data_IF_320853809171
#
_entry.id   IF_320853809171
#
_cell.length_a   1.000
_cell.length_b   1.000
_cell.length_c   1.000
_cell.angle_alpha   90.00
_cell.angle_beta   90.00
_cell.angle_gamma   90.00
#
_symmetry.space_group_name_H-M   'P 1'
#
loop_
_entity.id
_entity.type
_entity.pdbx_description
1 polymer ?
#
# COMPACT_ATOMS: atom_id res chain seq x y z
N UNK A 1 -13.86 -28.78 -8.03
CA UNK A 1 -12.47 -28.02 -7.35
C UNK A 1 -12.52 -26.67 -7.59
N UNK A 2 -13.00 -25.99 -7.05
CA UNK A 2 -13.01 -24.25 -7.37
C UNK A 2 -11.67 -23.90 -7.17
N UNK A 3 -10.99 -23.78 -8.10
CA UNK A 3 -9.77 -23.04 -7.91
C UNK A 3 -9.81 -21.68 -7.02
N UNK A 4 -8.26 -21.86 -6.14
CA UNK A 4 -8.38 -20.85 -4.80
C UNK A 4 -8.10 -19.41 -5.43
N UNK A 5 -9.14 -18.62 -5.24
CA UNK A 5 -9.06 -17.49 -6.10
C UNK A 5 -8.28 -16.50 -5.78
N UNK A 6 -7.24 -16.35 -6.92
CA UNK A 6 -6.06 -15.53 -6.87
C UNK A 6 -6.16 -14.54 -6.16
N UNK A 7 -5.30 -13.96 -4.67
CA UNK A 7 -5.30 -12.68 -4.42
C UNK A 7 -5.53 -11.95 -5.54
N UNK A 8 -6.41 -10.87 -5.48
CA UNK A 8 -6.81 -9.72 -6.55
C UNK A 8 -5.31 -8.97 -6.30
N UNK A 9 -4.15 -9.08 -6.63
CA UNK A 9 -3.14 -7.88 -6.20
C UNK A 9 -3.50 -6.87 -6.90
N UNK A 10 -2.85 -5.29 -6.45
CA UNK A 10 -3.11 -4.44 -6.80
C UNK A 10 -3.58 -4.47 -8.40
N UNK A 11 -4.34 -3.47 -8.83
CA UNK A 11 -4.49 -3.19 -10.22
C UNK A 11 -4.82 -1.85 -10.41
N UNK A 12 -4.22 -1.57 -11.68
CA UNK A 12 -5.07 -0.04 -12.29
C UNK A 12 -6.43 0.03 -12.69
N UNK A 13 -6.32 1.37 -11.58
CA UNK A 13 -7.85 1.73 -12.04
C UNK A 13 -8.34 1.81 -13.38
N UNK A 14 -9.49 2.76 -13.53
CA UNK A 14 -9.84 2.94 -14.75
C UNK A 14 -9.48 4.08 -15.70
N UNK A 15 -9.08 4.71 -15.10
CA UNK A 15 -8.78 6.11 -15.77
C UNK A 15 -7.19 6.37 -15.73
N UNK A 16 -6.49 5.26 -15.68
CA UNK A 16 -4.49 4.80 -15.37
C UNK A 16 -4.39 4.73 -16.79
N UNK A 17 -3.41 5.59 -17.45
CA UNK A 17 -2.75 4.63 -18.50
C UNK A 17 -1.82 3.36 -18.06
N UNK A 18 -1.98 2.65 -18.62
CA UNK A 18 -1.10 0.72 -17.92
C UNK A 18 -0.58 0.41 -19.58
N UNK A 19 0.87 0.80 -18.46
CA UNK A 19 2.21 0.35 -19.56
C UNK A 19 2.58 -0.57 -18.66
N UNK A 20 2.27 -1.75 -18.46
CA UNK A 20 3.01 -2.77 -18.00
C UNK A 20 4.62 -3.27 -18.10
N UNK A 21 5.57 -3.11 -17.08
CA UNK A 21 7.00 -2.82 -17.37
C UNK A 21 7.69 -3.51 -15.95
N UNK A 22 7.18 -2.82 -15.16
CA UNK A 22 7.71 -3.44 -13.45
C UNK A 22 7.24 -4.82 -13.11
N UNK A 23 8.11 -5.55 -12.89
CA UNK A 23 8.36 -6.44 -11.96
C UNK A 23 8.74 -5.87 -10.51
N UNK A 24 8.10 -7.04 -9.65
CA UNK A 24 8.65 -6.87 -7.47
C UNK A 24 10.38 -6.90 -7.87
N UNK A 25 10.44 -5.11 -6.85
CA UNK A 25 11.97 -4.91 -6.57
C UNK A 25 12.84 -5.53 -5.47
N UNK A 26 11.99 -6.70 -5.01
CA UNK A 26 12.59 -7.77 -3.93
C UNK A 26 11.86 -9.11 -4.40
N UNK A 27 12.04 -9.99 -3.06
CA UNK A 27 11.39 -10.84 -2.80
C UNK A 27 11.07 -10.71 -1.18
N UNK A 28 9.67 -11.24 -1.68
CA UNK A 28 9.03 -11.17 -0.30
C UNK A 28 7.60 -10.14 -0.18
N UNK A 29 7.09 -10.05 1.28
CA UNK A 29 6.11 -8.84 1.48
C UNK A 29 7.11 -7.68 2.89
N UNK A 30 7.10 -6.72 2.38
CA UNK A 30 7.34 -5.80 3.29
C UNK A 30 6.58 -4.63 3.92
N UNK A 31 6.57 -4.10 5.04
CA UNK A 31 5.93 -2.60 5.48
C UNK A 31 6.20 -1.56 4.16
N UNK A 32 5.64 -0.61 4.14
CA UNK A 32 5.51 0.35 3.41
C UNK A 32 5.49 1.39 5.09
N UNK A 33 6.98 2.15 4.89
CA UNK A 33 6.71 3.53 5.58
C UNK A 33 6.70 4.54 5.20
N UNK A 34 6.42 5.21 3.59
CA UNK A 34 6.26 6.19 2.84
C UNK A 34 5.72 6.10 1.56
N UNK A 35 4.91 6.98 0.80
CA UNK A 35 4.48 7.02 0.10
C UNK A 35 5.00 7.61 -0.62
N UNK A 36 4.39 7.59 -2.76
CA UNK A 36 4.64 8.82 -3.40
C UNK A 36 3.73 9.71 -3.26
N UNK A 37 3.82 11.38 -2.69
CA UNK A 37 3.12 12.14 -2.40
C UNK A 37 2.30 12.96 -3.92
N UNK A 38 1.27 13.01 -4.59
CA UNK A 38 1.18 13.61 -5.57
C UNK A 38 0.55 14.85 -5.54
N UNK A 39 0.97 15.43 -4.46
CA UNK A 39 0.03 17.24 -4.72
C UNK A 39 1.61 17.72 -5.24
N UNK A 40 2.74 17.75 -4.69
CA UNK A 40 3.91 18.83 -5.28
C UNK A 40 4.73 17.92 -5.92
N UNK A 41 5.43 18.22 -7.56
CA UNK A 41 6.54 17.44 -8.08
C UNK A 41 7.93 17.66 -7.20
N UNK A 42 7.66 18.13 -6.43
CA UNK A 42 9.36 18.80 -5.62
C UNK A 42 9.30 18.09 -4.11
N UNK A 43 11.10 16.97 -4.49
CA UNK A 43 11.35 16.48 -2.90
C UNK A 43 11.60 17.91 -1.80
N UNK A 44 11.21 17.34 -0.91
CA UNK A 44 11.30 17.90 0.77
C UNK A 44 10.81 19.59 0.12
N UNK A 45 10.29 20.53 -0.83
CA UNK A 45 9.57 21.76 -0.94
C UNK A 45 8.00 21.51 -0.50
N UNK A 46 7.78 20.88 -0.10
CA UNK A 46 5.99 20.84 -0.02
C UNK A 46 5.99 21.08 1.76
N UNK A 47 5.21 21.72 2.39
CA UNK A 47 4.96 22.55 3.99
C UNK A 47 3.68 22.28 4.21
N UNK A 48 2.91 21.80 3.23
CA UNK A 48 1.55 20.94 3.47
C UNK A 48 1.08 20.02 4.99
N UNK A 49 1.76 19.43 5.33
CA UNK A 49 2.16 18.38 6.37
C UNK A 49 1.14 17.29 6.25
N UNK A 50 1.27 17.06 4.81
CA UNK A 50 0.61 15.38 4.50
C UNK A 50 1.27 15.14 3.01
N UNK A 51 1.16 13.80 2.84
CA UNK A 51 1.31 13.14 1.85
C UNK A 51 0.17 12.80 0.76
N UNK A 52 0.01 13.39 -0.22
CA UNK A 52 -1.36 12.77 -1.04
C UNK A 52 -1.26 11.73 -1.73
N UNK A 53 -1.52 10.60 -1.27
CA UNK A 53 -1.58 8.97 -2.21
C UNK A 53 -2.25 9.12 -3.47
N UNK A 54 -2.16 8.03 -4.38
CA UNK A 54 -2.86 7.84 -5.67
C UNK A 54 -3.89 7.88 -5.84
N UNK A 55 -5.10 6.90 -4.69
CA UNK A 55 -5.93 7.03 -4.47
C UNK A 55 -6.83 8.56 -3.93
N UNK A 56 -6.22 9.31 -4.03
CA UNK A 56 -6.52 10.64 -3.48
C UNK A 56 -6.80 10.86 -1.78
N UNK A 57 -6.45 9.91 -0.60
CA UNK A 57 -6.50 9.94 0.75
C UNK A 57 -4.83 10.51 1.34
N UNK A 58 -4.74 11.60 2.07
CA UNK A 58 -3.98 12.09 2.89
C UNK A 58 -3.44 11.40 3.81
N UNK A 59 -2.26 10.96 3.72
CA UNK A 59 -1.23 10.51 4.74
C UNK A 59 -0.38 11.23 5.33
N UNK A 60 -0.24 11.05 6.91
CA UNK A 60 0.78 11.60 7.50
C UNK A 60 1.94 10.86 7.22
N UNK A 61 3.37 11.79 6.92
CA UNK A 61 4.63 11.56 6.88
C UNK A 61 5.56 12.36 6.07
N UNK A 62 6.79 12.13 5.45
CA UNK A 62 7.42 12.71 4.84
C UNK A 62 6.92 13.69 3.36
N UNK A 63 6.89 14.94 3.54
CA UNK A 63 6.12 16.06 2.70
C UNK A 63 7.16 16.30 1.36
N UNK A 64 6.34 15.60 -0.09
CA UNK A 64 6.76 16.12 -1.06
C UNK A 64 7.33 14.36 -1.66
N UNK A 65 7.63 13.49 -0.71
CA UNK A 65 8.58 12.46 -1.53
C UNK A 65 8.10 11.66 -2.36
N UNK A 66 8.97 11.46 -3.75
CA UNK A 66 8.84 11.23 -4.66
C UNK A 66 9.39 9.64 -5.11
N UNK A 67 8.47 8.58 -3.94
CA UNK A 67 8.90 7.26 -4.39
C UNK A 67 7.95 6.49 -3.28
N UNK A 68 8.86 5.15 -3.15
CA UNK A 68 7.75 4.38 -2.20
C UNK A 68 8.96 3.78 -1.08
N UNK A 69 8.95 3.61 -0.15
CA UNK A 69 9.44 3.86 1.03
C UNK A 69 9.01 1.74 1.79
N UNK A 70 9.96 1.08 1.35
CA UNK A 70 9.30 -0.10 1.96
C UNK A 70 10.82 -1.05 2.88
N UNK A 71 10.10 -0.61 4.29
CA UNK A 71 10.91 -1.02 5.12
C UNK A 71 11.87 -2.13 4.97
N UNK A 72 12.97 -2.46 4.59
CA UNK A 72 13.56 -4.16 4.37
C UNK A 72 14.91 -4.24 5.17
N UNK A 73 15.13 -4.87 5.91
CA UNK A 73 15.87 -5.25 6.56
C UNK A 73 17.83 -5.13 6.15
N UNK A 74 18.86 -4.04 6.35
CA UNK A 74 20.06 -3.73 6.04
C UNK A 74 20.46 -5.21 4.89
N UNK A 75 20.51 -5.28 3.85
CA UNK A 75 21.41 -6.36 3.53
C UNK A 75 20.31 -7.09 2.34
N UNK A 76 18.95 -6.66 2.33
CA UNK A 76 18.13 -7.39 1.64
C UNK A 76 18.62 -7.53 -0.34
N UNK A 77 18.52 -8.08 -0.63
CA UNK A 77 18.94 -8.42 -2.27
C UNK A 77 17.53 -7.44 -2.75
N UNK A 78 18.01 -6.35 -3.29
CA UNK A 78 17.31 -5.69 -4.43
C UNK A 78 17.31 -6.23 -6.08
N UNK A 79 15.88 -5.84 -6.81
CA UNK A 79 15.99 -6.76 -7.96
C UNK A 79 15.64 -5.92 -9.23
N UNK A 80 16.10 -5.68 -10.12
CA UNK A 80 15.80 -5.19 -11.36
C UNK A 80 14.62 -5.31 -11.42
N UNK A 81 13.83 -4.35 -11.93
CA UNK A 81 11.98 -4.80 -11.95
C UNK A 81 12.19 -4.55 -13.46
N UNK A 82 12.70 -4.44 -14.67
CA UNK A 82 12.77 -5.01 -15.80
C UNK A 82 13.96 -5.06 -16.55
N UNK A 83 13.83 -5.50 -17.64
CA UNK A 83 15.49 -5.54 -18.48
C UNK A 83 15.33 -3.88 -18.63
N UNK A 84 16.92 -4.12 -18.68
CA UNK A 84 17.39 -2.30 -18.83
C UNK A 84 18.89 -2.43 -19.26
N UNK A 85 19.46 -0.95 -19.33
CA UNK A 85 20.48 -0.36 -18.85
C UNK A 85 20.64 0.56 -17.50
N UNK A 86 21.21 -0.24 -16.59
CA UNK A 86 22.25 0.96 -15.67
C UNK A 86 23.01 2.14 -16.14
N UNK A 87 22.00 2.74 -15.94
CA UNK A 87 22.71 4.68 -16.31
C UNK A 87 23.00 5.26 -15.32
N UNK A 88 22.85 5.24 -13.68
CA UNK A 88 23.83 5.15 -12.68
C UNK A 88 23.61 4.23 -12.04
N UNK A 89 25.07 4.02 -10.93
CA UNK A 89 25.26 3.31 -10.15
C UNK A 89 26.89 3.42 -9.14
N UNK A 90 26.22 4.10 -8.24
CA UNK A 90 26.93 4.72 -7.09
C UNK A 90 26.82 5.75 -6.04
N UNK A 91 27.66 6.63 -5.55
CA UNK A 91 27.01 7.16 -4.68
C UNK A 91 27.05 9.32 -5.03
N UNK A 92 25.55 9.47 -4.38
CA UNK A 92 25.32 10.63 -5.22
C UNK A 92 25.73 11.39 -3.43
N UNK A 93 26.76 12.53 -3.41
CA UNK A 93 27.37 13.06 -2.75
C UNK A 93 26.62 14.11 -1.98
N UNK A 94 26.55 14.21 -0.99
CA UNK A 94 26.78 15.80 0.11
C UNK A 94 25.18 16.15 -0.73
N UNK A 95 24.34 16.35 -0.59
CA UNK A 95 22.81 17.15 -0.08
C UNK A 95 22.09 16.92 1.41
N UNK A 96 21.50 18.17 1.36
CA UNK A 96 20.89 18.56 2.86
C UNK A 96 19.78 17.58 2.97
N UNK A 97 19.85 16.88 3.68
CA UNK A 97 18.37 16.04 4.32
C UNK A 97 18.02 16.76 5.40
N UNK A 98 16.77 17.63 5.27
CA UNK A 98 15.98 18.06 6.19
C UNK A 98 15.39 17.67 7.29
N UNK A 99 15.21 16.21 7.16
CA UNK A 99 14.78 15.16 8.45
C UNK A 99 16.16 14.84 9.31
N UNK A 100 17.18 14.92 9.06
CA UNK A 100 18.50 14.27 9.63
C UNK A 100 19.24 15.78 9.96
N UNK A 101 18.66 17.04 9.56
CA UNK A 101 19.18 18.01 9.86
C UNK A 101 20.82 18.14 9.24
N UNK A 102 21.45 17.12 8.49
CA UNK A 102 23.12 17.29 8.03
C UNK A 102 22.75 17.04 6.67
N UNK A 103 24.07 17.24 6.27
CA UNK A 103 24.32 16.88 4.63
C UNK A 103 24.61 14.87 4.73
N UNK A 104 24.18 14.77 3.74
CA UNK A 104 24.76 13.41 3.37
C UNK A 104 24.98 13.06 2.12
N UNK A 105 25.16 11.44 2.16
CA UNK A 105 26.04 10.64 1.55
C UNK A 105 25.12 9.55 0.79
N UNK A 106 24.35 9.38 -0.12
CA UNK A 106 23.37 8.13 -0.63
C UNK A 106 23.88 7.39 -1.53
N UNK A 107 24.08 6.12 -1.41
CA UNK A 107 23.66 5.12 -2.71
C UNK A 107 23.09 4.71 -3.05
N UNK A 108 22.98 4.90 -4.84
CA UNK A 108 21.98 4.88 -5.51
C UNK A 108 22.25 3.56 -7.02
N UNK A 109 21.33 2.90 -7.33
CA UNK A 109 21.27 2.35 -8.39
C UNK A 109 19.98 3.16 -9.43
N UNK A 110 20.03 3.30 -10.68
CA UNK A 110 19.31 3.95 -11.49
C UNK A 110 19.17 2.78 -13.03
N UNK A 111 18.08 2.46 -13.56
CA UNK A 111 18.16 1.64 -14.48
C UNK A 111 17.27 2.08 -15.78
N UNK A 112 18.04 2.22 -16.70
CA UNK A 112 16.75 2.58 -17.70
C UNK A 112 15.79 1.69 -18.63
N UNK A 113 14.56 1.94 -18.80
CA UNK A 113 14.28 0.87 -19.46
C UNK A 113 13.13 1.37 -20.53
N UNK A 114 13.66 0.23 -21.35
CA UNK A 114 12.22 0.70 -23.12
C UNK A 114 11.02 -0.04 -22.54
N UNK A 115 9.81 0.81 -22.83
CA UNK A 115 8.51 0.00 -22.70
C UNK A 115 7.95 -0.22 -24.04
N UNK A 116 6.98 -1.16 -24.28
CA UNK A 116 6.59 -1.81 -25.75
C UNK A 116 5.85 -1.03 -26.32
N UNK A 117 5.50 0.56 -25.29
CA UNK A 117 4.60 1.07 -26.18
C UNK A 117 5.77 2.62 -26.97
N UNK A 118 6.90 2.10 -26.74
CA UNK A 118 8.15 3.15 -27.39
C UNK A 118 8.22 4.26 -26.27
N UNK A 119 8.08 4.21 -25.37
CA UNK A 119 8.18 5.24 -23.79
C UNK A 119 9.34 4.56 -23.46
N UNK A 120 9.90 5.49 -22.50
CA UNK A 120 10.93 5.19 -21.60
C UNK A 120 10.85 5.78 -20.45
N UNK A 121 10.87 4.48 -19.64
CA UNK A 121 11.40 4.70 -18.07
C UNK A 121 12.37 4.10 -17.39
N UNK A 122 12.83 4.99 -15.95
CA UNK A 122 13.99 4.33 -15.48
C UNK A 122 12.78 4.15 -14.08
N UNK A 123 13.97 3.09 -13.58
CA UNK A 123 13.80 2.70 -11.55
C UNK A 123 14.91 3.25 -10.80
N UNK A 124 14.81 3.71 -10.12
CA UNK A 124 15.56 4.50 -8.78
C UNK A 124 15.40 3.49 -7.81
N UNK A 125 16.56 3.40 -7.36
CA UNK A 125 16.75 2.07 -6.12
C UNK A 125 17.81 3.09 -4.90
N UNK A 126 17.38 3.30 -4.07
CA UNK A 126 17.62 4.41 -3.08
C UNK A 126 18.23 3.69 -1.85
N UNK A 127 19.04 4.54 -1.00
CA UNK A 127 20.13 3.91 0.22
C UNK A 127 20.09 2.36 0.77
N UNK A 128 20.90 2.31 -0.62
CA UNK A 128 21.48 0.84 -0.67
C UNK A 128 23.13 0.82 -0.31
N UNK A 129 22.78 -0.26 0.45
CA UNK A 129 24.31 -0.41 1.84
C UNK A 129 25.85 -1.27 0.49
N UNK A 130 24.93 -2.01 -0.51
CA UNK A 130 26.25 -2.08 -1.57
C UNK A 130 25.19 -2.26 -2.76
N UNK A 131 26.56 -1.71 -3.75
CA UNK A 131 25.91 -1.78 -5.38
C UNK A 131 26.88 -3.04 -6.18
N UNK A 132 25.80 -3.93 -6.68
CA UNK A 132 26.55 -5.01 -6.98
C UNK A 132 26.54 -4.83 -8.89
N UNK A 133 26.17 -3.12 -9.53
CA UNK A 133 26.29 -3.33 -10.85
C UNK A 133 27.07 -2.00 -11.19
N UNK A 134 27.24 -1.59 -12.41
CA UNK A 134 28.04 -0.64 -12.77
C UNK A 134 27.43 -0.05 -14.02
N UNK A 135 27.69 1.32 -14.32
CA UNK A 135 26.93 2.24 -15.50
C UNK A 135 27.11 1.30 -16.90
N UNK A 136 26.13 1.63 -17.71
CA UNK A 136 26.10 1.03 -18.95
C UNK A 136 26.21 -0.28 -18.40
N UNK A 137 26.10 -1.38 -17.52
CA UNK A 137 25.57 -2.55 -17.67
C UNK A 137 24.15 -3.14 -17.70
N UNK A 138 24.28 -4.11 -19.01
CA UNK A 138 22.81 -4.54 -19.43
C UNK A 138 22.48 -5.36 -17.75
N UNK A 139 20.93 -5.30 -17.87
CA UNK A 139 20.17 -6.22 -16.47
C UNK A 139 19.15 -6.66 -17.24
N UNK A 140 18.73 -8.02 -16.85
CA UNK A 140 17.59 -8.65 -16.68
C UNK A 140 16.58 -8.55 -15.43
N UNK A 141 15.42 -8.48 -15.88
CA UNK A 141 14.11 -8.32 -14.67
C UNK A 141 14.80 -9.28 -14.03
N UNK A 142 14.92 -9.33 -12.34
CA UNK A 142 15.05 -10.00 -11.34
C UNK A 142 16.12 -10.55 -10.77
N UNK A 143 17.50 -9.60 -11.89
CA UNK A 143 18.58 -9.78 -11.46
C UNK A 143 18.94 -9.30 -10.33
N UNK A 144 19.74 -9.38 -9.53
CA UNK A 144 20.28 -8.85 -8.32
C UNK A 144 21.16 -7.74 -8.71
N UNK A 145 20.96 -6.10 -8.01
CA UNK A 145 21.77 -4.91 -8.63
C UNK A 145 22.38 -4.23 -7.47
N UNK A 146 21.88 -4.55 -6.13
CA UNK A 146 22.24 -4.06 -4.76
C UNK A 146 21.81 -5.01 -3.74
N UNK A 147 22.24 -4.10 -2.55
CA UNK A 147 21.59 -4.64 -1.43
C UNK A 147 20.60 -3.62 -0.77
N UNK A 148 19.70 -3.45 -0.02
CA UNK A 148 18.61 -2.83 0.80
C UNK A 148 20.03 -2.04 2.07
N UNK A 149 19.51 -0.29 2.09
CA UNK A 149 20.60 -0.40 3.52
C UNK A 149 19.91 0.67 3.90
N UNK A 150 20.86 1.95 4.28
CA UNK A 150 20.35 3.05 5.50
C UNK A 150 21.69 4.13 4.97
N UNK A 151 21.85 4.13 3.65
CA UNK A 151 22.72 5.73 3.18
C UNK A 151 21.79 6.66 2.99
N UNK A 152 22.65 7.87 2.20
CA UNK A 152 21.17 8.71 2.52
C UNK A 152 20.59 9.36 3.56
N UNK A 153 19.60 10.03 2.98
CA UNK A 153 18.20 10.64 3.94
C UNK A 153 17.40 9.33 4.71
N UNK A 154 18.08 8.99 5.82
CA UNK A 154 17.34 7.60 5.90
C UNK A 154 17.62 7.59 7.31
N UNK A 155 16.05 7.22 8.22
CA UNK A 155 16.51 7.38 9.93
C UNK A 155 16.56 5.28 10.31
N UNK A 156 16.23 4.74 9.17
CA UNK A 156 15.65 3.48 9.64
C UNK A 156 16.07 2.50 7.90
N UNK A 157 16.93 1.06 7.74
CA UNK A 157 16.70 0.48 6.84
C UNK A 157 15.71 0.14 6.05
N UNK A 158 15.70 0.51 4.91
CA UNK A 158 14.55 0.56 3.96
C UNK A 158 15.21 0.50 2.48
N UNK A 159 14.06 0.55 1.63
CA UNK A 159 14.23 0.53 0.11
C UNK A 159 13.44 2.05 -0.58
N UNK A 160 14.16 3.06 -0.68
CA UNK A 160 13.35 3.85 -1.83
C UNK A 160 13.17 3.35 -3.24
N UNK A 161 11.87 3.07 -3.14
CA UNK A 161 11.88 2.81 -4.94
C UNK A 161 11.03 4.22 -5.63
N UNK A 162 11.30 5.05 -6.49
CA UNK A 162 10.83 5.44 -7.43
C UNK A 162 11.23 5.35 -8.83
N UNK A 163 9.66 5.75 -9.87
CA UNK A 163 10.24 6.05 -11.21
C UNK A 163 10.36 7.39 -11.98
N UNK A 164 10.77 7.26 -12.92
CA UNK A 164 10.95 8.57 -13.79
C UNK A 164 10.36 8.19 -14.91
N UNK A 165 9.58 8.85 -15.62
CA UNK A 165 9.32 8.86 -17.26
C UNK A 165 10.19 9.97 -18.03
N UNK A 166 11.12 9.43 -18.94
CA UNK A 166 12.02 9.67 -20.00
C UNK A 166 11.49 10.36 -21.03
N UNK A 167 11.29 11.58 -21.70
CA UNK A 167 10.56 12.35 -22.20
C UNK A 167 11.25 12.89 -23.20
N UNK A 168 11.36 12.24 -24.24
CA UNK A 168 12.73 12.46 -25.75
C UNK A 168 12.14 13.89 -26.21
N UNK A 169 11.93 14.53 -26.59
CA UNK A 169 11.63 15.97 -27.04
C UNK A 169 10.61 16.72 -27.02
N UNK A 170 11.35 18.07 -27.56
CA UNK A 170 10.98 19.21 -27.35
C UNK A 170 10.79 20.39 -26.14
N UNK A 171 10.41 19.51 -25.06
CA UNK A 171 10.93 20.65 -23.69
C UNK A 171 11.75 20.14 -22.71
N UNK A 172 12.03 18.59 -23.01
CA UNK A 172 13.42 17.95 -22.23
C UNK A 172 13.56 17.80 -21.08
N UNK A 173 12.83 17.21 -20.30
CA UNK A 173 12.62 17.06 -18.53
C UNK A 173 12.33 15.73 -18.44
N UNK A 174 13.55 14.68 -17.92
CA UNK A 174 12.35 13.94 -17.00
C UNK A 174 12.35 14.09 -15.61
N UNK A 175 10.94 13.38 -15.68
CA UNK A 175 10.53 13.75 -14.60
C UNK A 175 9.78 12.05 -13.10
N UNK A 176 9.27 12.46 -12.22
CA UNK A 176 8.90 11.43 -11.07
C UNK A 176 7.40 11.31 -12.01
N UNK A 177 7.41 9.86 -12.00
CA UNK A 177 5.98 9.54 -11.82
C UNK A 177 5.66 8.26 -11.30
N UNK A 178 4.93 8.33 -10.48
CA UNK A 178 4.26 7.47 -9.67
C UNK A 178 4.02 5.80 -10.25
N UNK A 179 4.18 4.94 -10.20
CA UNK A 179 4.33 3.76 -10.93
C UNK A 179 2.87 2.72 -10.76
N UNK A 180 2.12 3.88 -9.85
CA UNK A 180 1.17 2.86 -9.21
C UNK A 180 -0.31 4.36 -10.06
N UNK A 181 -0.16 4.75 -10.81
CA UNK A 181 -0.78 5.73 -11.39
C UNK A 181 -1.41 6.29 -10.61
N UNK A 182 -3.00 7.23 -11.02
CA UNK A 182 -4.03 7.96 -9.93
C UNK A 182 -5.33 8.10 -10.42
N UNK A 183 -5.91 6.95 -8.85
CA UNK A 183 -6.93 6.89 -8.87
C UNK A 183 -8.22 8.09 -7.97
N UNK A 184 -7.46 8.34 -7.63
CA UNK A 184 -8.24 9.93 -7.19
C UNK A 184 -9.52 10.45 -7.95
N UNK A 185 -10.41 10.72 -7.12
CA UNK A 185 -11.98 11.33 -7.83
C UNK A 185 -11.56 12.36 -8.39
N UNK A 186 -10.72 13.60 -8.37
CA UNK A 186 -10.20 14.52 -8.94
C UNK A 186 -9.05 14.57 -10.62
N UNK A 187 -8.99 15.43 -11.16
CA UNK A 187 -7.84 14.83 -12.19
C UNK A 187 -6.00 14.84 -11.41
N UNK A 188 -5.54 13.56 -12.02
CA UNK A 188 -4.03 13.53 -11.18
C UNK A 188 -3.30 15.05 -10.77
N UNK A 189 -3.22 15.77 -9.83
CA UNK A 189 -2.80 17.00 -9.37
C UNK A 189 -0.84 16.45 -9.90
N UNK A 190 -0.36 15.69 -9.71
CA UNK A 190 0.68 15.67 -10.28
C UNK A 190 0.89 15.60 -11.76
N UNK A 191 0.22 15.38 -12.10
CA UNK A 191 -0.10 15.85 -14.01
C UNK A 191 -0.30 16.86 -14.32
N UNK A 192 -1.52 17.40 -13.78
CA UNK A 192 -1.43 18.88 -14.11
C UNK A 192 -0.42 19.79 -13.47
N UNK A 193 0.57 19.51 -12.94
CA UNK A 193 1.21 20.55 -12.36
C UNK A 193 2.51 20.74 -14.01
N UNK A 194 3.36 21.85 -14.22
CA UNK A 194 3.97 21.96 -15.16
C UNK A 194 4.99 21.28 -15.36
N UNK A 195 5.45 21.01 -14.13
CA UNK A 195 7.01 20.40 -13.81
C UNK A 195 6.66 18.64 -13.65
N UNK A 196 5.45 18.44 -13.36
CA UNK A 196 4.79 16.97 -13.21
C UNK A 196 4.94 16.06 -14.61
N UNK A 197 4.45 15.07 -14.01
CA UNK A 197 4.04 13.96 -15.42
C UNK A 197 3.22 13.10 -15.13
N UNK A 198 1.61 12.94 -16.12
CA UNK A 198 0.58 11.95 -15.50
C UNK A 198 1.02 10.90 -15.41
N UNK A 199 0.28 10.56 -13.79
CA UNK A 199 0.70 9.11 -13.47
C UNK A 199 0.34 7.78 -14.00
N UNK A 200 0.78 6.59 -13.97
CA UNK A 200 0.69 5.43 -15.16
C UNK A 200 1.43 4.10 -14.16
N UNK A 201 0.49 3.32 -14.42
CA UNK A 201 0.39 1.88 -13.94
C UNK A 201 1.42 1.24 -14.49
N UNK A 202 2.58 1.27 -14.02
CA UNK A 202 3.85 0.57 -14.43
C UNK A 202 4.01 -1.46 -14.21
N UNK A 203 3.71 -1.76 -13.16
CA UNK A 203 3.34 -2.72 -12.91
C UNK A 203 2.57 -3.93 -13.74
N UNK A 204 3.69 -5.05 -14.10
CA UNK A 204 3.03 -6.28 -14.46
C UNK A 204 1.99 -6.82 -13.59
N UNK A 205 0.60 -7.62 -13.97
CA UNK A 205 -0.02 -8.01 -13.56
C UNK A 205 -0.17 -8.85 -12.66
N UNK A 206 -0.09 -8.82 -10.88
CA UNK A 206 0.52 -9.46 -10.26
C UNK A 206 1.69 -8.95 -9.33
N UNK A 207 2.66 -7.99 -9.96
CA UNK A 207 3.61 -8.22 -9.76
C UNK A 207 3.97 -6.69 -8.79
N UNK A 208 2.81 -5.92 -8.47
CA UNK A 208 3.10 -4.58 -8.04
C UNK A 208 3.08 -4.94 -6.38
N UNK A 209 4.62 -4.49 -5.66
CA UNK A 209 4.85 -4.73 -4.09
C UNK A 209 3.39 -4.39 -3.56
N UNK A 210 3.04 -4.36 -2.63
CA UNK A 210 1.71 -4.20 -1.84
C UNK A 210 2.31 -2.83 -0.69
N UNK A 211 1.39 -1.98 -1.54
CA UNK A 211 1.63 -0.81 -0.85
C UNK A 211 0.54 -0.47 0.44
N UNK A 212 -0.20 -1.18 0.88
CA UNK A 212 -1.12 -1.91 2.24
C UNK A 212 -0.79 -3.24 2.43
N UNK A 213 -0.79 -3.44 4.03
CA UNK A 213 -0.81 -4.92 4.38
C UNK A 213 -2.25 -5.22 4.01
N UNK A 214 -2.80 -5.98 3.32
CA UNK A 214 -4.11 -6.71 3.41
C UNK A 214 -3.70 -7.96 3.62
N UNK A 215 -4.71 -8.61 4.84
CA UNK A 215 -4.95 -10.16 4.84
C UNK A 215 -6.53 -10.21 4.22
N UNK A 216 -6.48 -11.24 3.62
CA UNK A 216 -7.43 -12.16 3.16
C UNK A 216 -7.16 -13.13 3.43
N UNK A 217 -8.18 -14.30 4.44
CA UNK A 217 -8.29 -15.05 4.78
C UNK A 217 -8.87 -16.52 3.96
N UNK A 218 -8.55 -17.65 4.46
CA UNK A 218 -8.74 -18.98 4.08
C UNK A 218 -10.75 -18.78 4.32
N UNK A 219 -12.15 -19.56 4.02
CA UNK A 219 -13.12 -19.51 4.41
C UNK A 219 -13.45 -19.22 5.58
N UNK A 220 -14.35 -17.74 5.77
CA UNK A 220 -13.85 -17.27 7.17
C UNK A 220 -15.73 -16.50 6.74
N UNK A 221 -16.52 -17.03 7.47
CA UNK A 221 -17.05 -18.03 8.15
C UNK A 221 -16.24 -19.34 7.96
N UNK A 222 -15.54 -20.12 8.82
CA UNK A 222 -15.58 -21.36 8.43
C UNK A 222 -16.35 -22.21 8.67
N UNK A 223 -16.52 -23.83 7.95
CA UNK A 223 -17.71 -25.09 7.75
C UNK A 223 -18.82 -24.65 9.59
N UNK A 224 -18.06 -24.35 10.58
CA UNK A 224 -18.56 -24.91 11.65
C UNK A 224 -19.61 -23.24 12.03
N UNK A 225 -18.59 -21.77 11.56
CA UNK A 225 -19.25 -21.16 11.64
C UNK A 225 -20.56 -20.46 11.32
N UNK A 226 -21.56 -19.96 11.91
CA UNK A 226 -22.70 -19.84 11.36
C UNK A 226 -23.36 -18.06 10.49
N UNK A 227 -22.41 -17.49 10.81
CA UNK A 227 -22.01 -15.93 10.77
C UNK A 227 -23.16 -15.94 8.83
N UNK A 228 -23.82 -15.08 9.29
CA UNK A 228 -24.32 -14.85 8.00
C UNK A 228 -23.45 -13.54 7.04
N UNK A 229 -22.45 -12.61 7.59
CA UNK A 229 -21.36 -11.88 6.96
C UNK A 229 -20.33 -12.66 7.82
N UNK A 230 -19.31 -12.14 6.39
CA UNK A 230 -17.75 -12.55 6.94
C UNK A 230 -16.90 -11.28 6.93
N UNK A 231 -15.70 -10.98 7.98
CA UNK A 231 -14.41 -10.61 7.78
C UNK A 231 -13.51 -10.80 6.82
N UNK A 232 -14.01 -10.23 5.18
CA UNK A 232 -13.34 -10.51 4.06
C UNK A 232 -12.10 -9.86 4.35
N UNK A 233 -11.58 -8.90 4.38
CA UNK A 233 -10.33 -7.93 4.58
C UNK A 233 -10.35 -7.40 5.63
N UNK A 234 -9.18 -7.30 6.48
CA UNK A 234 -8.14 -6.71 7.46
C UNK A 234 -7.35 -6.01 6.74
N UNK A 235 -7.33 -4.67 6.33
CA UNK A 235 -6.14 -3.50 5.63
C UNK A 235 -6.10 -2.42 6.58
N UNK A 236 -4.58 -2.32 6.38
CA UNK A 236 -3.68 -1.75 7.56
C UNK A 236 -2.53 -0.93 6.60
N UNK A 237 -2.62 0.10 7.20
CA UNK A 237 -1.54 0.95 6.46
C UNK A 237 -0.74 2.15 7.13
N UNK A 238 0.92 2.05 6.90
CA UNK A 238 1.76 2.98 7.26
C UNK A 238 1.85 2.57 8.65
N UNK A 239 2.94 3.13 9.68
CA UNK A 239 3.31 2.80 10.85
C UNK A 239 3.16 3.45 11.79
N UNK A 240 2.22 4.62 11.72
CA UNK A 240 1.80 5.55 12.66
C UNK A 240 -0.17 5.47 12.64
N UNK A 241 -0.53 4.86 13.33
CA UNK A 241 -2.40 4.39 13.54
C UNK A 241 -2.81 6.04 13.88
N UNK A 242 -1.97 6.10 14.48
CA UNK A 242 -2.53 7.76 14.63
C UNK A 242 -2.91 9.27 14.32
N UNK A 243 -2.33 9.26 13.07
CA UNK A 243 -1.66 10.29 12.18
C UNK A 243 -3.36 10.06 10.98
N UNK A 244 -3.27 8.84 10.57
CA UNK A 244 -4.73 8.75 9.53
C UNK A 244 -5.89 7.49 10.40
N UNK A 245 -6.17 7.52 11.28
CA UNK A 245 -7.26 6.32 11.64
C UNK A 245 -8.04 5.61 10.66
N UNK A 246 -8.14 6.01 9.71
CA UNK A 246 -8.94 5.75 8.60
C UNK A 246 -8.47 4.80 7.31
N UNK A 247 -7.27 4.58 7.90
CA UNK A 247 -6.22 3.94 6.72
C UNK A 247 -6.43 2.92 7.08
N UNK A 248 -7.04 2.17 7.75
CA UNK A 248 -7.36 0.86 8.60
C UNK A 248 -8.36 0.74 8.43
N UNK A 249 -9.06 -0.68 8.15
CA UNK A 249 -10.15 -0.91 8.13
C UNK A 249 -10.61 -2.63 8.10
N UNK A 250 -11.24 -2.97 8.25
CA UNK A 250 -12.19 -4.15 8.50
C UNK A 250 -13.26 -4.22 7.35
N UNK A 251 -13.21 -4.74 6.28
CA UNK A 251 -14.17 -4.67 5.43
C UNK A 251 -14.88 -6.22 5.61
N UNK A 252 -16.87 -5.68 5.45
CA UNK A 252 -17.36 -7.51 5.80
C UNK A 252 -18.31 -7.73 4.46
N UNK A 253 -18.19 -9.16 4.07
CA UNK A 253 -19.06 -9.03 2.99
C UNK A 253 -20.05 -10.10 3.17
N UNK A 254 -21.19 -10.67 2.53
CA UNK A 254 -22.06 -11.84 2.51
C UNK A 254 -21.42 -12.89 2.33
N UNK A 255 -21.93 -13.95 3.69
CA UNK A 255 -21.51 -15.41 3.58
C UNK A 255 -22.75 -16.29 2.56
N UNK A 256 -22.76 -16.76 1.22
CA UNK A 256 -23.58 -17.19 0.72
C UNK A 256 -24.23 -18.60 1.68
N UNK A 257 -23.84 -18.94 2.38
CA UNK A 257 -24.41 -20.47 2.70
C UNK A 257 -25.41 -19.61 3.80
N UNK A 258 -25.16 -18.79 4.73
CA UNK A 258 -25.81 -17.90 5.55
C UNK A 258 -26.54 -17.07 5.18
N UNK A 259 -26.43 -16.48 3.98
CA UNK A 259 -27.45 -15.23 3.57
C UNK A 259 -27.71 -15.12 2.43
N UNK A 260 -28.77 -16.59 1.89
CA UNK A 260 -28.87 -16.90 0.39
C UNK A 260 -29.65 -15.69 -0.42
N UNK A 261 -30.49 -14.88 0.57
CA UNK A 261 -31.15 -13.73 -0.35
C UNK A 261 -29.38 -12.56 -0.78
N UNK A 262 -28.60 -12.86 -0.57
CA UNK A 262 -27.48 -11.86 -0.69
C UNK A 262 -27.51 -10.69 0.10
N UNK A 263 -27.94 -10.46 1.26
CA UNK A 263 -28.15 -9.85 2.22
C UNK A 263 -28.42 -10.27 3.49
N UNK A 264 -27.59 -9.36 4.58
CA UNK A 264 -27.91 -9.76 5.62
C UNK A 264 -28.33 -8.56 6.63
N UNK A 265 -28.86 -8.15 7.68
CA UNK A 265 -29.04 -7.31 8.52
C UNK A 265 -28.24 -6.99 9.61
N UNK A 266 -27.53 -6.23 9.84
CA UNK A 266 -26.42 -6.00 11.20
C UNK A 266 -26.99 -5.38 12.29
N UNK A 267 -28.41 -5.33 12.30
CA UNK A 267 -28.88 -5.17 13.82
C UNK A 267 -28.47 -6.00 15.11
N UNK A 268 -27.85 -5.34 15.64
CA UNK A 268 -27.53 -6.32 17.09
C UNK A 268 -25.62 -6.17 16.50
N UNK A 269 -25.52 -6.88 15.47
CA UNK A 269 -24.13 -6.95 15.59
C UNK A 269 -22.80 -5.92 16.40
N UNK A 270 -21.69 -6.50 16.00
CA UNK A 270 -20.92 -5.56 16.06
C UNK A 270 -19.41 -6.24 16.21
N UNK A 271 -18.40 -5.39 15.63
CA UNK A 271 -17.16 -5.44 15.73
C UNK A 271 -16.12 -5.28 16.10
N UNK A 272 -15.72 -6.40 17.00
CA UNK A 272 -14.62 -6.16 18.29
C UNK A 272 -13.39 -6.12 17.89
N UNK A 273 -12.48 -5.29 18.69
CA UNK A 273 -11.06 -5.95 18.20
C UNK A 273 -10.42 -7.00 19.54
N UNK A 274 -9.12 -7.09 19.62
CA UNK A 274 -8.18 -7.62 20.85
C UNK A 274 -8.73 -7.16 21.85
N UNK A 275 -8.57 -6.01 21.90
CA UNK A 275 -8.76 -4.77 23.11
C UNK A 275 -10.03 -5.15 23.61
N UNK A 276 -11.15 -5.48 23.05
CA UNK A 276 -12.53 -5.68 23.40
C UNK A 276 -13.28 -4.46 23.22
N UNK A 277 -12.99 -3.64 22.90
CA UNK A 277 -13.72 -2.37 21.86
C UNK A 277 -14.75 -2.58 20.83
N UNK A 278 -16.09 -2.12 20.77
CA UNK A 278 -16.59 -3.08 19.76
C UNK A 278 -17.36 -1.84 19.03
N UNK A 279 -17.24 -1.79 18.09
CA UNK A 279 -18.43 -0.66 16.72
C UNK A 279 -19.40 -1.48 17.02
N UNK A 280 -20.32 -1.12 17.11
CA UNK A 280 -21.82 -1.63 16.79
C UNK A 280 -22.35 -1.39 15.14
N UNK A 281 -22.94 -2.20 14.96
CA UNK A 281 -23.59 -1.95 13.30
C UNK A 281 -25.15 -0.68 13.92
N UNK A 282 -25.30 0.55 12.97
CA UNK A 282 -26.35 1.01 12.89
C UNK A 282 -27.56 0.00 12.83
N UNK A 283 -28.66 0.48 13.64
CA UNK A 283 -30.55 -0.14 13.62
C UNK A 283 -30.69 -0.26 11.67
N UNK A 284 -30.71 -1.69 11.40
CA UNK A 284 -31.21 -1.84 10.01
C UNK A 284 -30.13 -1.53 9.00
N UNK A 285 -28.89 -1.76 9.56
CA UNK A 285 -27.71 -1.10 8.41
C UNK A 285 -27.34 -2.59 7.77
N UNK A 286 -27.87 -2.74 6.41
CA UNK A 286 -27.82 -4.24 5.58
C UNK A 286 -26.64 -3.99 5.04
N UNK A 287 -25.90 -5.45 4.62
CA UNK A 287 -24.65 -5.65 3.74
C UNK A 287 -25.44 -6.33 2.87
N UNK A 288 -24.63 -6.18 1.92
CA UNK A 288 -25.27 -6.69 0.48
C UNK A 288 -24.37 -7.45 -0.39
N UNK A 289 -23.94 -8.75 -1.14
CA UNK A 289 -23.29 -9.32 -1.75
C UNK A 289 -22.59 -8.53 -2.64
N UNK A 290 -22.84 -7.54 -3.77
CA UNK A 290 -22.45 -6.38 -4.38
C UNK A 290 -22.16 -5.32 -3.85
N UNK A 291 -22.01 -5.12 -2.34
CA UNK A 291 -21.38 -4.33 -1.75
C UNK A 291 -21.13 -4.09 -0.62
N UNK A 292 -19.42 -4.73 -0.61
CA UNK A 292 -18.93 -4.79 0.67
C UNK A 292 -18.92 -3.66 1.75
N UNK A 293 -19.19 -3.95 2.92
CA UNK A 293 -19.19 -2.49 3.45
C UNK A 293 -17.67 -2.17 4.41
N UNK A 294 -16.81 -1.15 4.50
CA UNK A 294 -15.53 -1.25 5.37
C UNK A 294 -16.07 -0.29 6.58
N UNK A 295 -15.71 -1.08 7.40
CA UNK A 295 -15.71 0.07 8.92
C UNK A 295 -14.27 0.64 9.21
N UNK A 296 -14.21 1.96 9.03
CA UNK A 296 -12.82 2.27 9.28
C UNK A 296 -12.85 3.15 10.78
N UNK A 297 -11.25 3.24 11.32
CA UNK A 297 -11.66 3.30 12.99
C UNK A 297 -12.11 4.75 13.56
N UNK A 298 -11.10 5.67 12.24
CA UNK A 298 -11.34 7.27 12.28
C UNK A 298 -12.34 7.76 12.13
N UNK A 299 -12.84 8.88 11.88
CA UNK A 299 -13.97 9.95 12.04
C UNK A 299 -14.25 10.50 10.15
N UNK A 300 -15.48 10.17 9.90
CA UNK A 300 -16.21 10.53 8.50
C UNK A 300 -17.72 10.38 8.64
N UNK A 301 -18.15 10.39 7.26
CA UNK A 301 -19.88 10.03 7.33
C UNK A 301 -19.96 9.15 6.83
N UNK A 302 -21.02 8.14 7.15
CA UNK A 302 -21.45 7.10 7.42
C UNK A 302 -22.52 7.17 6.22
N UNK A 303 -22.33 5.69 5.21
CA UNK A 303 -22.56 5.59 3.64
C UNK A 303 -22.92 4.07 3.91
N UNK A 304 -23.65 3.41 2.69
CA UNK A 304 -24.24 2.24 2.49
C UNK A 304 -22.86 1.46 2.61
N UNK A 305 -21.76 2.13 2.10
CA UNK A 305 -20.72 1.15 2.07
C UNK A 305 -19.55 1.08 3.35
N UNK A 306 -19.33 2.42 4.00
CA UNK A 306 -18.03 3.34 4.40
C UNK A 306 -18.86 3.62 6.17
N UNK A 307 -18.24 2.95 7.21
CA UNK A 307 -18.94 3.50 8.19
C UNK A 307 -17.71 4.14 9.05
N UNK A 308 -17.89 4.89 9.84
CA UNK A 308 -16.51 5.18 10.65
C UNK A 308 -16.57 5.00 12.53
N UNK A 309 -15.72 4.75 12.83
CA UNK A 309 -16.02 4.37 14.74
C UNK A 309 -15.85 5.53 15.60
N UNK A 310 -15.64 6.65 14.82
CA UNK A 310 -15.32 7.95 14.99
C UNK A 310 -13.46 8.01 16.33
N UNK A 311 -12.92 7.25 16.03
CA UNK A 311 -11.75 7.04 17.24
C UNK A 311 -10.90 7.94 16.67
N UNK A 312 -9.87 8.43 17.77
CA UNK A 312 -8.70 9.66 17.31
C UNK A 312 -7.88 8.11 17.23
N UNK A 313 -7.55 7.26 16.85
CA UNK A 313 -6.39 6.27 16.78
C UNK A 313 -7.18 5.18 15.93
N UNK A 314 -6.18 4.72 15.58
CA UNK A 314 -6.09 3.29 14.88
C UNK A 314 -7.09 2.43 15.95
N UNK A 315 -8.00 1.70 15.17
CA UNK A 315 -8.01 0.14 15.61
C UNK A 315 -7.37 -1.28 15.55
N UNK A 316 -6.66 -1.47 14.45
CA UNK A 316 -6.33 -2.17 13.79
C UNK A 316 -4.37 -1.47 13.70
N UNK A 317 -3.88 -2.09 14.93
CA UNK A 317 -2.02 -2.14 15.03
C UNK A 317 -1.69 -3.17 13.98
N UNK A 318 -0.63 -2.23 13.22
CA UNK A 318 0.00 -3.13 12.68
C UNK A 318 1.11 -4.64 12.78
N UNK A 319 0.88 -4.71 14.49
CA UNK A 319 1.73 -5.77 15.02
C UNK A 319 0.97 -6.77 15.58
N UNK A 320 -0.43 -6.88 15.08
CA UNK A 320 -1.11 -7.98 15.26
C UNK A 320 -2.95 -7.58 16.10
N UNK A 321 -3.51 -7.76 15.34
CA UNK A 321 -5.00 -7.58 15.43
C UNK A 321 -5.63 -8.99 15.52
N UNK A 322 -6.96 -8.59 16.03
CA UNK A 322 -7.99 -10.12 15.72
C UNK A 322 -9.08 -9.11 15.52
N UNK A 323 -9.90 -8.91 14.84
CA UNK A 323 -11.37 -8.55 14.70
C UNK A 323 -12.17 -9.87 14.56
N UNK A 324 -13.45 -9.51 15.60
CA UNK A 324 -14.36 -10.80 15.91
C UNK A 324 -15.58 -10.23 15.09
N UNK A 325 -16.62 -10.62 14.60
CA UNK A 325 -18.20 -10.63 14.52
C UNK A 325 -18.71 -10.79 15.98
N UNK A 326 -19.64 -9.79 16.14
CA UNK A 326 -20.30 -10.83 17.62
C UNK A 326 -21.81 -10.30 17.35
N UNK A 327 -22.70 -10.66 18.10
CA UNK A 327 -23.79 -10.52 17.80
C UNK A 327 -24.37 -10.53 19.84
N UNK A 328 -25.07 -9.78 19.88
CA UNK A 328 -26.02 -9.74 21.65
C UNK A 328 -27.00 -10.91 21.59
N UNK A 329 -27.08 -12.06 21.66
CA UNK A 329 -27.65 -13.03 21.86
C UNK A 329 -27.15 -14.45 21.91
N UNK A 330 -27.26 -15.72 22.72
CA UNK A 330 -26.53 -16.49 23.37
C UNK A 330 -26.23 -17.71 21.86
N UNK A 331 -26.00 -16.93 20.61
CA UNK A 331 -25.18 -17.77 19.56
C UNK A 331 -24.56 -16.72 18.95
N UNK A 332 -23.13 -16.95 20.06
CA UNK A 332 -21.80 -16.60 18.88
C UNK A 332 -21.85 -16.65 17.84
N UNK A 333 -21.48 -16.09 17.16
CA UNK A 333 -20.89 -16.33 15.75
C UNK A 333 -19.77 -15.45 15.42
N UNK A 334 -19.11 -16.55 16.20
CA UNK A 334 -17.36 -16.21 15.90
C UNK A 334 -16.79 -16.23 14.65
N UNK A 335 -17.16 -15.05 14.05
CA UNK A 335 -16.07 -15.16 12.83
C UNK A 335 -15.14 -14.29 13.47
N UNK A 336 -13.50 -14.70 13.11
CA UNK A 336 -12.09 -13.97 13.54
C UNK A 336 -11.17 -14.14 12.59
N UNK A 337 -10.31 -13.01 12.63
CA UNK A 337 -9.53 -13.00 11.71
C UNK A 337 -7.91 -12.81 12.99
N UNK A 338 -7.09 -13.48 12.32
CA UNK A 338 -5.43 -13.22 12.71
C UNK A 338 -4.39 -13.03 11.94
N UNK A 339 -3.73 -12.42 12.07
CA UNK A 339 -2.12 -11.92 11.54
C UNK A 339 -0.95 -12.73 11.55
N UNK A 340 -0.45 -13.10 10.23
CA UNK A 340 0.76 -14.43 10.35
C UNK A 340 2.27 -13.69 10.53
N UNK A 341 2.50 -13.11 11.33
CA UNK A 341 3.58 -12.68 11.59
C UNK A 341 4.36 -12.50 12.57
N UNK A 342 3.43 -12.40 13.21
CA UNK A 342 3.91 -13.39 15.25
C UNK A 342 3.40 -13.99 15.78
N UNK A 343 3.88 -14.45 16.69
CA UNK A 343 3.12 -15.52 17.89
C UNK A 343 2.06 -15.55 18.55
N UNK A 344 1.06 -14.09 19.04
CA UNK A 344 0.05 -14.27 19.05
C UNK A 344 -0.92 -15.09 18.24
N UNK A 345 -1.45 -16.00 19.07
CA UNK A 345 -2.74 -16.63 18.62
C UNK A 345 -4.02 -15.45 19.26
N UNK A 346 -5.03 -15.48 18.19
CA UNK A 346 -6.37 -14.59 18.66
C UNK A 346 -6.65 -15.57 19.85
N UNK A 347 -6.61 -14.54 21.03
CA UNK A 347 -7.07 -15.67 22.33
C UNK A 347 -8.96 -15.43 21.65
N UNK A 348 -9.04 -17.16 21.83
CA UNK A 348 -10.68 -17.75 21.74
C UNK A 348 -10.67 -17.10 23.02
N UNK A 349 -11.88 -16.33 23.30
CA UNK A 349 -12.79 -16.32 24.84
C UNK A 349 -13.00 -17.54 25.34
N UNK A 350 -12.53 -17.34 26.46
CA UNK A 350 -12.90 -18.29 27.56
C UNK A 350 -13.74 -19.19 27.21
#
# INVERSE_FOLDING_TARGET
MATPAQPLGLRPGPRNQVVPLFEKPFAGEFALGNFFDHELPFEFKDDNGFQLTWWGTRTGDLDGHNGYDWLLPDGTPLLATADGEVVFAGTFPNFDCPPLKRAVDEQLVEVLHDAHNGERFSSSYSHLSRIDVQVGQRVRTGQVIGLSGQTGCSEVPHLHFAARRWVNTNNGRTTWVDPYGWEGDQPDPWGQHPEGAASVWLWKQGQAPQVFRELRASPNPGPDDAAPVAIALLRWMGWKDAENPNNEFAQLEVDPRFAPSGSSDLTGFGLRNNRGDTFLFPRGFTVRRDRPVKVHSGTGRNTDTDLYWGRPSGVWDDLGDCAYLVHPGDSDYPVWYRFWYLKASCKTSP
#
